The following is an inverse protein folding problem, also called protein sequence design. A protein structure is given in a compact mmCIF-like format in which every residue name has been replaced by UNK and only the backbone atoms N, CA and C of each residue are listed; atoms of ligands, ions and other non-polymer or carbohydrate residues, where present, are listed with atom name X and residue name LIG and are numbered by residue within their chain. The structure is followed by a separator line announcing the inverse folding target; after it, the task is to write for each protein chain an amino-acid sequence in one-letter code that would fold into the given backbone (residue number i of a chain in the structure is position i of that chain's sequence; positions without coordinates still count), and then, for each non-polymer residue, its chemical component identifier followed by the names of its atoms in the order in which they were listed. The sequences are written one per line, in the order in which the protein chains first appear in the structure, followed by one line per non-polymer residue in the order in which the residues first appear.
data_IF_998048363603
#
_entry.id   IF_998048363603
#
_cell.length_a   1.000
_cell.length_b   1.000
_cell.length_c   1.000
_cell.angle_alpha   90.00
_cell.angle_beta   90.00
_cell.angle_gamma   90.00
#
_symmetry.space_group_name_H-M   'P 1'
#
loop_
_entity.id
_entity.type
_entity.pdbx_description
1 polymer ?
#
# COMPACT_ATOMS: atom_id res chain seq x y z
N UNK A 1 -3.02 -14.77 -8.63
CA UNK A 1 -2.37 -13.63 -9.29
C UNK A 1 -2.42 -12.90 -8.33
N UNK A 2 -0.38 -12.30 -8.61
CA UNK A 2 0.27 -11.55 -7.29
C UNK A 2 -1.00 -10.10 -7.08
N UNK A 3 -1.45 -9.63 -6.09
CA UNK A 3 -1.46 -8.54 -5.83
C UNK A 3 -0.60 -7.86 -5.65
N UNK A 4 -0.42 -6.91 -6.43
CA UNK A 4 0.42 -5.58 -6.77
C UNK A 4 0.10 -4.94 -5.84
N UNK A 5 0.29 -4.08 -4.66
CA UNK A 5 0.12 -2.86 -4.03
C UNK A 5 0.14 -1.38 -5.07
N UNK A 6 0.84 -1.81 -5.61
CA UNK A 6 2.04 -0.52 -6.79
C UNK A 6 0.51 -0.01 -7.36
N UNK A 7 0.23 -1.39 -8.24
CA UNK A 7 -1.34 -0.91 -9.28
C UNK A 7 -2.37 -0.70 -8.39
N UNK A 8 -2.57 -0.94 -7.13
CA UNK A 8 -4.22 -0.68 -6.55
C UNK A 8 -4.10 0.86 -6.31
N UNK A 9 -2.50 0.91 -5.65
CA UNK A 9 -2.55 2.68 -4.96
C UNK A 9 -2.37 3.70 -6.58
N UNK A 10 -1.96 3.23 -7.47
CA UNK A 10 -1.90 3.90 -8.82
C UNK A 10 -3.02 4.27 -9.08
N UNK A 11 -4.12 3.18 -9.51
CA UNK A 11 -5.28 3.52 -9.82
C UNK A 11 -6.38 4.29 -9.02
N UNK A 12 -5.77 4.07 -7.46
CA UNK A 12 -7.15 5.16 -6.65
C UNK A 12 -6.27 6.62 -6.36
N UNK A 13 -5.08 6.70 -6.65
CA UNK A 13 -4.24 8.27 -6.64
C UNK A 13 -4.79 8.88 -7.96
N UNK A 14 -5.02 7.97 -9.16
CA UNK A 14 -5.46 8.70 -10.29
C UNK A 14 -6.89 9.08 -10.24
N UNK A 15 -7.82 7.58 -9.55
CA UNK A 15 -8.95 7.98 -9.26
C UNK A 15 -9.21 9.25 -8.55
N UNK A 16 -8.64 9.33 -7.25
CA UNK A 16 -8.69 10.92 -6.32
C UNK A 16 -8.30 12.13 -7.54
N UNK A 17 -7.13 12.08 -8.46
CA UNK A 17 -7.22 13.09 -8.79
C UNK A 17 -8.60 13.31 -9.93
N UNK A 18 -9.23 12.54 -10.70
CA UNK A 18 -9.95 12.78 -11.38
C UNK A 18 -11.24 13.20 -10.78
N UNK A 19 -11.50 12.50 -9.44
CA UNK A 19 -12.78 13.17 -9.25
C UNK A 19 -12.20 14.64 -8.67
N UNK A 20 -11.17 14.93 -8.28
CA UNK A 20 -10.64 16.78 -7.50
C UNK A 20 -10.84 17.30 -9.08
N UNK A 21 -10.73 16.98 -10.13
CA UNK A 21 -10.99 17.71 -11.28
C UNK A 21 -12.35 17.88 -12.04
N UNK A 22 -13.01 16.56 -11.47
CA UNK A 22 -14.40 16.81 -11.73
C UNK A 22 -15.47 17.60 -11.33
N UNK A 23 -15.03 17.44 -9.31
CA UNK A 23 -16.05 17.68 -8.59
C UNK A 23 -15.51 18.57 -7.74
N UNK A 24 -14.18 19.05 -7.23
CA UNK A 24 -13.55 19.66 -6.59
C UNK A 24 -12.79 18.96 -5.60
N UNK A 25 -12.26 20.01 -4.41
CA UNK A 25 -11.61 19.12 -3.22
C UNK A 25 -12.44 19.56 -1.79
N UNK A 26 -13.83 20.39 -2.35
CA UNK A 26 -14.72 20.33 -1.41
C UNK A 26 -15.73 19.31 -1.39
N UNK A 27 -15.83 18.43 -2.42
CA UNK A 27 -17.12 17.57 -2.81
C UNK A 27 -16.38 16.23 -2.09
N UNK A 28 -17.73 15.86 -1.29
CA UNK A 28 -17.85 14.61 -0.52
C UNK A 28 -17.06 13.67 -1.78
N UNK A 29 -17.54 13.28 -2.50
CA UNK A 29 -16.42 12.15 -3.15
C UNK A 29 -15.16 12.58 -3.24
N UNK A 30 -14.66 13.44 -3.40
CA UNK A 30 -13.42 14.07 -3.29
C UNK A 30 -12.84 13.39 -1.57
N UNK A 31 -13.64 13.85 -1.00
CA UNK A 31 -13.36 13.29 0.41
C UNK A 31 -13.01 11.87 0.83
N UNK A 32 -14.08 11.36 0.28
CA UNK A 32 -14.06 9.74 0.96
C UNK A 32 -12.94 8.96 0.28
N UNK A 33 -12.38 9.05 -1.22
CA UNK A 33 -11.52 8.75 -1.61
C UNK A 33 -10.45 8.78 -1.14
N UNK A 34 -10.50 9.96 -0.70
CA UNK A 34 -9.00 10.71 -0.24
C UNK A 34 -9.23 9.54 0.96
N UNK A 35 -9.56 9.47 2.11
CA UNK A 35 -10.05 9.01 3.11
C UNK A 35 -9.30 7.13 2.75
N UNK A 36 -10.02 6.78 1.46
CA UNK A 36 -9.71 5.50 1.56
C UNK A 36 -8.33 5.09 0.77
N UNK A 37 -7.77 6.44 0.29
CA UNK A 37 -6.43 6.68 -0.44
C UNK A 37 -5.44 6.61 1.34
N UNK A 38 -5.92 7.12 1.95
CA UNK A 38 -5.39 7.86 2.97
C UNK A 38 -5.21 6.03 4.07
N UNK A 39 -6.05 5.61 3.98
CA UNK A 39 -6.04 4.41 4.63
C UNK A 39 -5.53 3.14 4.44
N UNK A 40 -5.43 3.00 2.75
CA UNK A 40 -4.87 1.88 2.01
C UNK A 40 -2.81 2.60 2.34
N UNK A 41 -2.39 3.97 2.08
CA UNK A 41 -0.94 3.93 2.63
C UNK A 41 -0.80 3.86 3.95
N UNK A 42 -1.77 4.11 4.88
CA UNK A 42 -1.62 3.18 6.30
C UNK A 42 -1.32 1.93 6.80
N UNK A 43 -1.95 1.54 6.43
CA UNK A 43 -1.90 -0.50 5.87
C UNK A 43 -0.70 -0.67 5.74
N UNK A 44 -0.52 -0.32 4.16
CA UNK A 44 0.86 -0.58 3.72
C UNK A 44 2.79 0.23 3.76
N UNK A 45 2.21 1.50 5.01
CA UNK A 45 3.22 1.20 5.56
C UNK A 45 3.29 0.73 6.90
N UNK A 46 2.04 -0.29 7.42
CA UNK A 46 2.35 -1.07 8.74
C UNK A 46 2.51 -1.81 8.37
N UNK A 47 2.11 -2.65 7.24
CA UNK A 47 2.36 -3.91 6.92
C UNK A 47 4.54 -3.92 6.62
N UNK A 48 5.00 -2.90 5.86
CA UNK A 48 6.12 -2.69 5.86
C UNK A 48 6.98 -2.73 7.29
N UNK A 49 6.25 -1.90 8.37
CA UNK A 49 7.03 -2.34 9.84
C UNK A 49 6.50 -3.61 10.56
N UNK A 50 5.80 -4.20 10.06
CA UNK A 50 5.54 -5.66 10.01
C UNK A 50 6.92 -6.78 9.80
N UNK A 51 7.25 -6.51 8.76
CA UNK A 51 8.16 -7.21 8.03
C UNK A 51 9.66 -6.95 8.28
N UNK A 52 10.06 -5.96 9.08
CA UNK A 52 11.37 -5.38 9.68
C UNK A 52 11.71 -6.03 11.12
N UNK A 53 10.00 -6.55 11.82
CA UNK A 53 10.25 -7.60 12.90
C UNK A 53 11.03 -8.80 12.83
N UNK A 54 11.03 -9.38 11.96
CA UNK A 54 11.04 -11.19 11.61
C UNK A 54 12.04 -11.19 10.83
N UNK A 55 13.05 -10.73 9.98
CA UNK A 55 13.90 -10.98 9.74
C UNK A 55 15.46 -11.37 10.62
N UNK A 56 15.52 -11.92 11.83
CA UNK A 56 16.48 -12.38 12.38
C UNK A 56 16.40 -14.05 12.82
N UNK A 57 15.29 -14.94 12.14
CA UNK A 57 15.80 -16.28 12.23
C UNK A 57 16.21 -17.26 10.91
N UNK A 58 16.58 -18.03 10.50
CA UNK A 58 16.68 -18.80 9.74
C UNK A 58 17.85 -18.65 8.41
N UNK A 59 18.74 -18.17 8.50
CA UNK A 59 19.89 -18.33 7.38
C UNK A 59 20.95 -18.89 8.19
N UNK A 60 20.71 -20.56 8.81
CA UNK A 60 21.76 -21.18 9.35
C UNK A 60 21.88 -22.33 9.59
N UNK A 61 21.19 -22.89 8.02
CA UNK A 61 21.19 -24.51 7.80
C UNK A 61 21.90 -24.37 6.08
N UNK A 62 22.91 -24.27 5.88
CA UNK A 62 23.86 -24.12 4.84
C UNK A 62 25.48 -24.70 4.87
N UNK A 63 25.95 -25.69 5.40
CA UNK A 63 27.18 -25.76 5.38
C UNK A 63 26.44 -27.69 5.34
N UNK A 64 27.05 -28.02 4.13
CA UNK A 64 27.11 -28.56 2.99
C UNK A 64 28.29 -30.25 2.99
N UNK A 65 28.09 -30.99 3.21
CA UNK A 65 29.17 -31.67 2.57
C UNK A 65 30.35 -32.42 3.22
N UNK A 66 29.98 -33.53 3.87
CA UNK A 66 30.97 -34.96 3.67
C UNK A 66 30.38 -36.39 4.22
#
# INVERSE_FOLDING_TARGET
MPFQPDNLLLSLQTSLRNVRATFGEKSIQYREIKHMVDEYMAKLAMEGLSISSSEQQHLDEHMQTD
#
